data_IF_034160189657
#
_entry.id   IF_034160189657
#
_cell.length_a   1.000
_cell.length_b   1.000
_cell.length_c   1.000
_cell.angle_alpha   90.00
_cell.angle_beta   90.00
_cell.angle_gamma   90.00
#
_symmetry.space_group_name_H-M   'P 1'
#
loop_
_entity.id
_entity.type
_entity.pdbx_description
1 polymer ?
#
# COMPACT_ATOMS: atom_id res chain seq x y z
N UNK A 1 0.59 -8.06 -9.70
CA UNK A 1 0.85 -6.43 -10.51
C UNK A 1 -0.66 -5.67 -10.98
N UNK A 2 -0.68 -4.75 -10.43
CA UNK A 2 -2.03 -4.12 -10.14
C UNK A 2 -2.12 -3.05 -11.32
N UNK A 3 -3.40 -3.34 -12.16
CA UNK A 3 -3.86 -2.14 -13.08
C UNK A 3 -4.79 -1.61 -13.04
N UNK A 4 -3.57 -0.06 -12.73
CA UNK A 4 -4.32 0.93 -12.24
C UNK A 4 -4.96 1.97 -14.04
N UNK A 5 -5.91 1.98 -13.78
CA UNK A 5 -6.55 2.73 -15.01
C UNK A 5 -7.20 3.88 -14.59
N UNK A 6 -6.38 5.03 -15.65
CA UNK A 6 -6.47 6.38 -15.20
C UNK A 6 -7.84 6.88 -16.02
N UNK A 7 -9.03 7.47 -16.24
CA UNK A 7 -9.49 8.79 -16.95
C UNK A 7 -9.66 10.04 -16.42
N UNK A 8 -9.11 10.62 -17.15
CA UNK A 8 -8.66 12.06 -17.13
C UNK A 8 -8.62 12.74 -18.18
N UNK A 9 -9.37 13.97 -17.57
CA UNK A 9 -9.40 15.48 -18.97
C UNK A 9 -8.40 15.87 -19.06
N UNK A 10 -8.10 16.74 -19.98
CA UNK A 10 -6.98 17.02 -20.16
C UNK A 10 -6.17 18.11 -19.33
N UNK A 11 -7.25 18.96 -18.53
CA UNK A 11 -6.67 19.96 -17.87
C UNK A 11 -6.21 18.81 -16.21
N UNK A 12 -6.93 17.41 -16.60
CA UNK A 12 -6.38 16.98 -14.60
C UNK A 12 -4.97 16.01 -15.35
N UNK A 13 -3.92 15.92 -16.49
CA UNK A 13 -3.32 15.24 -16.75
C UNK A 13 -1.90 15.87 -16.18
N UNK A 14 -1.83 16.76 -16.13
CA UNK A 14 -0.37 17.63 -15.07
C UNK A 14 -0.98 16.65 -13.84
N UNK A 15 -1.84 16.60 -12.77
CA UNK A 15 -2.01 16.35 -11.51
C UNK A 15 -1.99 14.03 -11.27
N UNK A 16 -2.61 13.82 -12.45
CA UNK A 16 -2.41 12.29 -13.22
C UNK A 16 -0.85 12.19 -12.89
N UNK A 17 -0.27 12.87 -13.53
CA UNK A 17 1.18 12.65 -13.81
C UNK A 17 2.08 12.68 -12.25
N UNK A 18 1.70 13.59 -11.43
CA UNK A 18 2.39 13.56 -10.09
C UNK A 18 1.92 12.55 -9.43
N UNK A 19 0.44 12.37 -9.92
CA UNK A 19 -0.46 10.98 -8.79
C UNK A 19 0.41 9.59 -9.20
N UNK A 20 0.83 9.43 -10.49
CA UNK A 20 1.61 8.33 -11.23
C UNK A 20 3.26 8.19 -10.01
N UNK A 21 3.17 9.22 -10.48
CA UNK A 21 5.21 9.22 -10.11
C UNK A 21 4.87 9.18 -8.52
N UNK A 22 3.90 9.99 -7.79
CA UNK A 22 3.94 9.30 -6.42
C UNK A 22 3.60 8.09 -5.96
N UNK A 23 2.61 7.30 -6.79
CA UNK A 23 2.52 5.71 -6.81
C UNK A 23 3.83 4.92 -6.57
N UNK A 24 4.24 5.26 -8.15
CA UNK A 24 6.23 4.74 -8.42
C UNK A 24 7.04 5.03 -6.91
N UNK A 25 6.95 6.17 -6.71
CA UNK A 25 8.19 6.54 -5.44
C UNK A 25 7.41 5.95 -3.93
N UNK A 26 6.53 5.62 -3.84
CA UNK A 26 5.95 5.02 -2.62
C UNK A 26 5.84 3.78 -2.89
N UNK A 27 5.43 2.99 -3.73
CA UNK A 27 5.72 1.78 -4.08
C UNK A 27 6.88 0.66 -3.64
N UNK A 28 6.77 -0.34 -2.72
CA UNK A 28 7.58 -0.90 -2.18
C UNK A 28 7.48 -2.26 -3.40
N UNK A 29 8.82 -2.64 -4.39
CA UNK A 29 8.73 -3.83 -5.40
C UNK A 29 9.06 -4.73 -4.83
N UNK A 30 9.55 -4.93 -3.83
CA UNK A 30 9.83 -5.83 -2.65
C UNK A 30 8.00 -6.92 -2.11
N UNK A 31 7.22 -5.95 -1.95
CA UNK A 31 5.98 -6.44 -1.60
C UNK A 31 4.88 -6.69 -2.60
N UNK A 32 4.44 -8.07 -2.77
CA UNK A 32 3.86 -8.58 -3.64
C UNK A 32 2.15 -8.30 -2.85
N UNK A 33 1.27 -7.96 -3.79
CA UNK A 33 -0.31 -8.20 -3.25
C UNK A 33 -0.71 -8.82 -2.00
N UNK A 34 -0.17 -10.56 -2.09
CA UNK A 34 -0.14 -11.45 -1.03
C UNK A 34 0.03 -10.74 0.37
N UNK A 35 1.21 -9.91 0.41
CA UNK A 35 1.49 -9.13 1.52
C UNK A 35 0.73 -8.36 1.93
N UNK A 36 0.58 -7.45 1.08
CA UNK A 36 -1.02 -6.65 1.33
C UNK A 36 -2.48 -6.86 2.13
N UNK A 37 -2.40 -7.88 1.37
CA UNK A 37 -3.78 -8.72 2.30
C UNK A 37 -3.21 -9.29 3.58
N UNK A 38 -2.45 -9.87 4.03
CA UNK A 38 -1.94 -10.47 5.00
C UNK A 38 -1.95 -9.36 6.18
N UNK A 39 -1.25 -8.32 5.97
CA UNK A 39 -1.16 -7.04 7.49
C UNK A 39 -2.41 -6.67 7.84
N UNK A 40 -3.44 -6.70 6.75
CA UNK A 40 -4.84 -6.03 6.91
C UNK A 40 -5.77 -7.25 8.55
N UNK A 41 -5.00 -8.44 8.54
CA UNK A 41 -5.46 -8.90 9.74
C UNK A 41 -4.50 -8.92 11.07
N UNK A 42 -3.71 -8.37 10.91
CA UNK A 42 -2.81 -8.34 12.14
C UNK A 42 -2.68 -6.93 13.11
N UNK A 43 -3.76 -6.32 12.80
CA UNK A 43 -4.34 -5.19 14.28
C UNK A 43 -5.29 -5.52 15.03
N UNK A 44 -5.06 -6.76 15.58
CA UNK A 44 -5.87 -7.06 16.61
C UNK A 44 -5.26 -7.84 17.46
N UNK A 45 -3.59 -8.31 17.41
CA UNK A 45 -2.92 -8.91 18.26
C UNK A 45 -1.57 -8.40 18.95
N UNK A 46 -1.43 -7.27 18.37
CA UNK A 46 0.09 -6.78 18.87
C UNK A 46 -0.18 -5.37 19.96
N UNK A 47 -0.79 -6.18 21.28
CA UNK A 47 -0.67 -5.45 22.41
C UNK A 47 -0.76 -6.13 23.81
N UNK A 48 -0.60 -7.82 23.82
CA UNK A 48 -0.44 -8.66 25.19
C UNK A 48 -0.44 -9.40 24.69
N UNK A 49 1.07 -9.68 25.05
CA UNK A 49 1.72 -10.95 26.73
C UNK A 49 3.09 -10.39 26.56
N UNK A 50 3.81 -9.25 27.23
CA UNK A 50 5.14 -9.28 28.24
C UNK A 50 5.15 -9.72 29.43
N UNK A 51 4.56 -11.01 29.56
CA UNK A 51 4.56 -10.99 31.03
C UNK A 51 4.61 -12.77 31.29
N UNK A 52 5.81 -13.23 31.86
CA UNK A 52 5.00 -14.47 32.52
C UNK A 52 5.98 -15.56 32.09
N UNK A 53 7.22 -15.72 32.69
CA UNK A 53 8.02 -17.45 33.15
C UNK A 53 8.15 -18.75 33.16
N UNK A 54 8.87 -19.29 32.52
CA UNK A 54 9.14 -20.30 33.20
C UNK A 54 11.02 -20.33 33.87
#
# INVERSE_FOLDING_TARGET
MFHIVFNADEKYIPYAAVLMTSIIKNTNPNKTFADFCVDSSQNETINSSGGGGI
#
